data_IF_213945621206
#
_entry.id   IF_213945621206
#
_cell.length_a   1.000
_cell.length_b   1.000
_cell.length_c   1.000
_cell.angle_alpha   90.00
_cell.angle_beta   90.00
_cell.angle_gamma   90.00
#
_symmetry.space_group_name_H-M   'P 1'
#
loop_
_entity.id
_entity.type
_entity.pdbx_description
1 polymer ?
#
# COMPACT_ATOMS: atom_id res chain seq x y z
N UNK A 1 7.99 16.30 -11.19
CA UNK A 1 7.63 15.26 -11.81
C UNK A 1 7.58 13.54 -11.06
N UNK A 2 8.39 13.45 -10.21
CA UNK A 2 8.84 12.16 -9.72
C UNK A 2 7.31 11.58 -8.72
N UNK A 3 6.20 12.68 -8.00
CA UNK A 3 5.20 12.22 -7.59
C UNK A 3 4.10 12.21 -8.45
N UNK A 4 3.91 12.74 -8.90
CA UNK A 4 2.88 12.39 -10.52
C UNK A 4 3.23 11.10 -11.14
N UNK A 5 4.31 10.69 -11.83
CA UNK A 5 4.87 9.54 -11.70
C UNK A 5 4.73 8.65 -10.72
N UNK A 6 4.93 8.55 -9.75
CA UNK A 6 4.71 7.17 -9.04
C UNK A 6 3.07 7.27 -8.54
N UNK A 7 2.54 8.54 -8.51
CA UNK A 7 0.70 8.03 -8.26
C UNK A 7 0.29 6.99 -9.30
N UNK A 8 0.62 7.03 -10.74
CA UNK A 8 0.14 6.72 -12.02
C UNK A 8 0.53 5.31 -11.75
N UNK A 9 1.72 5.01 -11.24
CA UNK A 9 2.04 3.98 -11.23
C UNK A 9 1.23 3.24 -9.30
N UNK A 10 0.65 2.93 -9.21
CA UNK A 10 -0.34 2.96 -7.97
C UNK A 10 -2.01 2.52 -8.35
N UNK A 11 -1.94 3.42 -9.43
CA UNK A 11 -3.32 3.61 -9.85
C UNK A 11 -3.23 2.22 -10.97
N UNK A 12 -1.95 2.11 -11.93
CA UNK A 12 -1.86 0.87 -12.78
C UNK A 12 -1.80 -0.30 -11.88
N UNK A 13 -1.44 -0.55 -10.52
CA UNK A 13 -1.54 -1.59 -9.13
C UNK A 13 -2.49 -2.15 -8.94
N UNK A 14 -4.08 -0.92 -8.65
CA UNK A 14 -5.00 -1.24 -8.63
C UNK A 14 -5.73 -2.05 -9.92
N UNK A 15 -5.46 -1.20 -10.86
CA UNK A 15 -6.12 -1.37 -12.26
C UNK A 15 -5.90 -2.88 -12.59
N UNK A 16 -4.55 -3.39 -12.15
CA UNK A 16 -3.83 -4.71 -12.30
C UNK A 16 -4.75 -5.90 -11.23
N UNK A 17 -5.38 -5.22 -9.87
CA UNK A 17 -5.66 -6.18 -9.18
C UNK A 17 -7.17 -6.02 -9.29
N UNK A 18 -7.73 -4.84 -10.38
CA UNK A 18 -9.05 -5.23 -10.75
C UNK A 18 -9.37 -5.82 -11.98
N UNK A 19 -8.45 -6.56 -12.71
CA UNK A 19 -8.60 -6.88 -14.17
C UNK A 19 -8.98 -8.45 -13.96
N UNK A 20 -9.91 -8.36 -13.75
CA UNK A 20 -11.02 -9.80 -13.74
C UNK A 20 -11.55 -10.15 -12.46
N UNK A 21 -11.62 -11.59 -12.15
CA UNK A 21 -12.78 -11.26 -10.98
C UNK A 21 -11.84 -10.84 -9.82
N UNK A 22 -13.17 -10.23 -8.79
CA UNK A 22 -12.93 -9.34 -7.66
C UNK A 22 -14.36 -9.19 -7.03
N UNK A 23 -13.85 -9.76 -5.69
CA UNK A 23 -14.97 -9.32 -4.26
C UNK A 23 -14.32 -8.60 -3.45
N UNK A 24 -15.60 -7.94 -2.73
CA UNK A 24 -14.96 -7.41 -1.68
C UNK A 24 -14.64 -7.89 -0.22
N UNK A 25 -13.21 -7.88 -0.33
CA UNK A 25 -12.29 -8.38 1.12
C UNK A 25 -13.14 -7.89 2.44
N UNK A 26 -13.95 -8.06 2.82
CA UNK A 26 -14.75 -7.10 4.32
C UNK A 26 -13.69 -7.47 5.48
N UNK A 27 -13.21 -7.99 5.59
CA UNK A 27 -12.18 -8.62 6.78
C UNK A 27 -10.68 -7.57 6.63
N UNK A 28 -10.04 -7.77 5.13
CA UNK A 28 -8.95 -7.14 5.00
C UNK A 28 -9.29 -5.73 4.93
N UNK A 29 -10.54 -4.89 4.48
CA UNK A 29 -10.72 -3.99 4.04
C UNK A 29 -11.07 -3.36 5.45
N UNK A 30 -11.78 -4.09 6.37
CA UNK A 30 -11.71 -3.19 8.07
C UNK A 30 -10.50 -3.12 8.47
N UNK A 31 -9.74 -4.48 8.27
CA UNK A 31 -8.03 -3.65 9.37
C UNK A 31 -7.40 -2.53 8.54
N UNK A 32 -7.23 -2.74 7.12
CA UNK A 32 -6.99 -2.03 6.87
C UNK A 32 -7.10 -0.80 6.74
N UNK A 33 -8.67 -0.28 6.84
CA UNK A 33 -9.47 1.22 7.12
C UNK A 33 -8.93 1.43 8.63
N UNK A 34 -8.71 0.58 9.39
CA UNK A 34 -8.69 1.02 10.85
C UNK A 34 -7.23 1.38 10.75
N UNK A 35 -6.17 0.54 10.20
CA UNK A 35 -4.61 1.34 9.78
C UNK A 35 -4.19 2.78 9.64
N UNK A 36 -5.25 2.36 8.38
CA UNK A 36 -5.29 4.00 7.64
C UNK A 36 -5.70 4.90 8.41
N UNK A 37 -6.73 5.00 9.19
CA UNK A 37 -7.30 5.73 10.03
C UNK A 37 -6.45 6.45 11.20
N UNK A 38 -5.65 5.46 12.11
CA UNK A 38 -4.81 5.57 12.73
C UNK A 38 -3.55 6.47 12.24
N UNK A 39 -3.01 5.77 11.15
CA UNK A 39 -1.90 6.66 10.43
C UNK A 39 -2.15 8.03 10.66
N UNK A 40 -3.67 8.13 9.85
CA UNK A 40 -3.71 9.79 9.55
C UNK A 40 -3.92 10.24 10.78
N UNK A 41 -4.42 9.89 12.11
CA UNK A 41 -4.79 10.52 13.10
C UNK A 41 -3.38 10.69 13.64
N UNK A 42 -2.02 10.15 13.48
CA UNK A 42 -0.61 10.64 14.20
C UNK A 42 -0.24 11.52 12.84
N UNK A 43 -0.45 11.66 11.50
CA UNK A 43 0.79 11.96 10.67
C UNK A 43 -0.07 13.50 10.38
N UNK A 44 -1.24 13.75 10.23
CA UNK A 44 -2.17 14.71 9.79
C UNK A 44 -2.19 15.97 10.09
N UNK A 45 -1.62 16.24 11.57
CA UNK A 45 -1.44 17.34 12.24
C UNK A 45 -0.16 18.14 11.89
N UNK A 46 1.04 17.07 11.91
CA UNK A 46 2.38 17.38 11.69
C UNK A 46 2.85 17.55 9.99
N UNK A 47 1.99 17.15 9.23
CA UNK A 47 2.11 16.78 7.50
C UNK A 47 2.19 18.41 7.22
N UNK A 48 2.02 19.66 8.09
CA UNK A 48 2.28 20.70 7.61
C UNK A 48 1.25 21.39 6.29
N UNK A 49 1.79 21.60 5.62
CA UNK A 49 1.45 22.53 4.14
C UNK A 49 1.55 21.34 3.20
N UNK A 50 1.68 20.01 3.66
CA UNK A 50 1.66 18.37 2.73
C UNK A 50 0.72 17.44 3.61
N UNK A 51 0.01 18.39 4.01
CA UNK A 51 -1.79 17.57 4.22
C UNK A 51 -2.50 17.01 3.38
N UNK A 52 -2.99 17.59 2.27
CA UNK A 52 -3.91 17.08 1.01
C UNK A 52 -2.86 15.87 0.49
N UNK A 53 -1.35 16.33 0.30
CA UNK A 53 -0.84 15.06 -0.72
C UNK A 53 -0.92 13.90 0.51
N UNK A 54 -0.29 13.52 1.77
CA UNK A 54 -0.28 12.87 2.75
C UNK A 54 -1.62 11.68 2.59
N UNK A 55 -2.57 12.49 2.69
CA UNK A 55 -4.39 11.96 2.28
C UNK A 55 -4.33 10.95 1.27
N UNK A 56 -4.45 12.34 0.22
CA UNK A 56 -3.87 11.37 -1.30
C UNK A 56 -3.30 10.19 -1.40
N UNK A 57 -1.88 10.31 -0.64
CA UNK A 57 -0.97 9.08 -0.85
C UNK A 57 -1.80 7.63 0.18
N UNK A 58 -2.30 7.88 1.18
CA UNK A 58 -2.42 6.93 2.37
C UNK A 58 -3.59 6.38 1.70
N UNK A 59 -4.64 7.24 0.83
CA UNK A 59 -6.10 6.39 0.03
C UNK A 59 -5.16 5.63 -1.10
N UNK A 60 -4.66 5.85 -1.78
CA UNK A 60 -3.69 5.52 -2.98
C UNK A 60 -3.16 3.78 -2.21
N UNK A 61 -2.46 4.16 -1.35
CA UNK A 61 -1.81 2.69 -0.67
C UNK A 61 -2.76 1.83 -0.24
N UNK A 62 -3.91 2.39 0.64
CA UNK A 62 -5.36 1.58 0.93
C UNK A 62 -5.74 0.85 0.12
N UNK A 63 -6.01 1.53 -0.98
CA UNK A 63 -6.38 1.13 -2.48
C UNK A 63 -5.97 0.26 -3.21
N UNK A 64 -5.18 -0.03 -2.82
CA UNK A 64 -3.79 -1.33 -3.42
C UNK A 64 -4.09 -2.61 -2.65
N UNK A 65 -3.84 -2.04 -1.04
CA UNK A 65 -4.26 -3.08 -0.53
C UNK A 65 -5.55 -3.54 -0.67
N UNK A 66 -6.61 -3.08 -0.52
CA UNK A 66 -8.05 -3.43 -0.60
C UNK A 66 -8.38 -4.20 -1.82
N UNK A 67 -7.46 -3.66 -3.01
CA UNK A 67 -7.80 -4.29 -4.48
C UNK A 67 -6.99 -5.83 -4.38
N UNK A 68 -5.86 -5.47 -4.08
CA UNK A 68 -5.19 -7.32 -4.01
C UNK A 68 -5.88 -8.12 -3.15
N UNK A 69 -6.82 -7.94 -1.99
CA UNK A 69 -6.87 -8.74 -0.88
C UNK A 69 -8.46 -9.50 -1.98
N UNK A 70 -9.05 -7.91 -2.63
CA UNK A 70 -9.95 -8.66 -2.93
C UNK A 70 -9.97 -9.28 -4.23
N UNK A 71 -8.80 -9.64 -4.87
CA UNK A 71 -8.41 -10.60 -5.75
C UNK A 71 -7.90 -11.48 -5.49
N UNK A 72 -7.46 -11.78 -4.31
CA UNK A 72 -6.71 -12.78 -3.39
C UNK A 72 -8.43 -13.65 -3.15
N UNK A 73 -9.35 -12.71 -2.03
CA UNK A 73 -10.70 -13.26 -2.06
C UNK A 73 -11.87 -13.99 -2.89
N UNK A 74 -11.48 -13.53 -4.43
CA UNK A 74 -12.29 -13.78 -5.55
C UNK A 74 -11.89 -14.98 -6.09
N UNK A 75 -10.50 -15.04 -6.67
CA UNK A 75 -9.79 -16.53 -7.16
C UNK A 75 -9.12 -17.27 -6.12
N UNK A 76 -8.53 -16.81 -4.92
CA UNK A 76 -8.29 -18.00 -3.45
C UNK A 76 -7.04 -18.63 -4.61
N UNK A 77 -6.09 -18.48 -5.38
CA UNK A 77 -4.74 -18.84 -5.86
C UNK A 77 -3.98 -18.20 -5.55
N UNK A 78 -2.52 -19.29 -5.90
CA UNK A 78 -1.59 -18.87 -5.13
C UNK A 78 -0.65 -17.95 -5.80
N UNK A 79 -0.75 -17.26 -7.08
CA UNK A 79 -0.41 -16.08 -7.42
C UNK A 79 -1.05 -14.70 -7.13
N UNK A 80 -2.48 -14.64 -6.69
CA UNK A 80 -3.36 -13.91 -5.85
C UNK A 80 -2.34 -13.83 -4.51
N UNK A 81 -2.42 -14.85 -3.89
CA UNK A 81 -1.81 -14.58 -2.21
C UNK A 81 -0.15 -13.90 -2.79
N UNK A 82 0.45 -14.27 -3.38
CA UNK A 82 1.80 -13.74 -3.32
C UNK A 82 1.24 -11.84 -3.91
N UNK A 83 0.79 -11.44 -4.81
CA UNK A 83 0.50 -10.31 -4.99
C UNK A 83 -0.39 -9.59 -3.84
N UNK A 84 -0.97 -10.07 -2.59
CA UNK A 84 -1.63 -9.57 -1.49
C UNK A 84 -0.28 -9.42 -0.28
N UNK A 85 0.40 -10.36 -0.52
CA UNK A 85 1.50 -10.31 0.27
C UNK A 85 2.20 -8.90 -0.06
N UNK A 86 2.65 -8.92 -1.37
CA UNK A 86 3.65 -8.21 -1.88
C UNK A 86 2.77 -6.44 -1.97
N UNK A 87 1.83 -6.77 -1.57
CA UNK A 87 1.16 -5.14 -1.27
C UNK A 87 0.98 -5.42 -0.35
N UNK A 88 0.83 -5.97 0.82
CA UNK A 88 0.79 -5.56 1.98
C UNK A 88 2.18 -5.45 2.72
N UNK A 89 3.26 -5.73 2.46
CA UNK A 89 4.70 -5.77 2.31
C UNK A 89 4.89 -3.88 1.38
N UNK A 90 4.69 -3.46 0.66
CA UNK A 90 4.65 -2.42 -0.36
C UNK A 90 3.81 -1.08 0.83
N UNK A 91 2.65 -1.84 1.53
CA UNK A 91 2.38 -0.73 2.48
C UNK A 91 2.89 -0.34 4.09
N UNK A 92 3.23 -1.80 4.37
CA UNK A 92 4.22 -1.36 5.99
C UNK A 92 5.51 -0.79 5.30
N UNK A 93 6.21 -0.54 4.56
CA UNK A 93 7.45 0.35 3.59
C UNK A 93 6.89 1.68 3.44
N UNK A 94 5.68 2.26 3.00
CA UNK A 94 5.30 3.39 3.44
C UNK A 94 4.50 4.17 4.06
N UNK A 95 3.86 3.27 5.52
CA UNK A 95 3.12 3.62 6.75
C UNK A 95 4.84 3.95 7.59
N UNK A 96 6.00 2.83 7.08
CA UNK A 96 7.54 3.66 7.65
C UNK A 96 8.01 4.65 7.33
N UNK A 97 8.38 4.42 5.71
CA UNK A 97 8.24 6.03 5.11
C UNK A 97 7.36 7.64 5.86
N UNK A 98 6.06 7.19 6.03
CA UNK A 98 5.56 8.15 6.35
C UNK A 98 5.27 8.73 7.84
N UNK A 99 5.70 7.40 8.96
CA UNK A 99 5.99 8.12 10.48
C UNK A 99 7.29 8.32 10.17
N UNK A 100 8.39 8.08 9.52
CA UNK A 100 9.66 8.51 9.75
C UNK A 100 9.71 10.09 9.16
N UNK A 101 9.26 10.22 8.07
CA UNK A 101 9.10 11.63 7.59
C UNK A 101 8.11 12.33 8.30
N UNK A 102 6.90 12.50 8.76
CA UNK A 102 6.17 13.12 9.09
C UNK A 102 5.85 13.28 11.00
N UNK A 103 6.61 12.37 11.96
CA UNK A 103 5.90 11.91 13.49
C UNK A 103 7.73 11.92 14.12
N UNK A 104 7.83 10.75 13.60
CA UNK A 104 9.29 10.33 14.24
C UNK A 104 10.59 10.14 13.74
N UNK A 105 11.37 10.42 13.49
CA UNK A 105 12.63 9.43 12.50
C UNK A 105 12.89 8.84 13.69
N UNK A 106 13.51 7.59 13.04
CA UNK A 106 14.25 6.43 13.76
C UNK A 106 15.64 5.64 12.80
N UNK A 107 15.89 5.15 13.37
CA UNK A 107 17.71 4.51 12.76
C UNK A 107 17.49 4.02 11.92
N UNK A 108 16.42 2.59 11.89
CA UNK A 108 16.40 1.33 11.21
C UNK A 108 15.39 1.73 10.14
N UNK A 109 14.80 2.84 9.89
CA UNK A 109 13.55 3.30 9.26
C UNK A 109 14.17 3.17 7.73
N UNK A 110 15.05 3.11 7.36
CA UNK A 110 15.45 2.94 6.23
C UNK A 110 15.86 1.56 5.38
N UNK A 111 16.82 0.81 6.34
CA UNK A 111 16.52 -0.43 6.33
C UNK A 111 15.60 -1.09 6.10
N UNK A 112 14.18 -0.87 6.87
CA UNK A 112 12.66 -1.58 6.97
C UNK A 112 12.47 -1.11 5.61
N UNK A 113 12.32 0.49 5.17
CA UNK A 113 11.53 0.81 3.92
C UNK A 113 12.20 -0.31 2.73
N UNK A 114 13.23 0.07 2.47
CA UNK A 114 14.08 -0.80 1.42
C UNK A 114 13.95 -1.92 1.04
N UNK A 115 13.95 -2.73 2.32
CA UNK A 115 13.53 -4.55 2.29
C UNK A 115 12.23 -4.39 1.88
N UNK A 116 11.10 -4.00 2.40
CA UNK A 116 9.82 -4.22 2.23
C UNK A 116 9.53 -3.50 1.20
N UNK A 117 9.75 -2.57 0.54
CA UNK A 117 9.60 -2.13 -0.78
C UNK A 117 9.75 -3.07 -1.91
N UNK A 118 11.27 -2.87 -1.90
CA UNK A 118 11.80 -3.97 -3.39
C UNK A 118 11.07 -5.44 -3.11
N UNK A 119 11.15 -5.60 -2.11
CA UNK A 119 10.39 -7.20 -1.60
C UNK A 119 9.12 -7.04 -2.06
N UNK A 120 8.26 -6.12 -1.43
CA UNK A 120 6.75 -6.23 -1.89
C UNK A 120 6.68 -5.74 -3.17
N UNK A 121 7.20 -4.73 -4.17
CA UNK A 121 7.34 -5.00 -5.32
C UNK A 121 7.59 -6.23 -6.78
N UNK A 122 8.36 -6.76 -6.13
CA UNK A 122 9.02 -7.76 -7.03
C UNK A 122 7.90 -8.54 -6.61
N UNK A 123 7.20 -8.84 -5.21
CA UNK A 123 6.22 -10.01 -5.41
C UNK A 123 5.13 -9.85 -5.86
N UNK A 124 4.71 -8.04 -5.85
CA UNK A 124 3.45 -7.65 -7.04
C UNK A 124 4.10 -8.18 -8.45
N UNK A 125 4.80 -7.95 -8.90
CA UNK A 125 5.14 -8.41 -10.34
C UNK A 125 5.25 -9.46 -10.50
N UNK A 126 5.87 -10.36 -9.75
CA UNK A 126 5.62 -12.00 -9.82
C UNK A 126 4.45 -12.53 -10.19
N UNK A 127 3.90 -12.27 -9.10
CA UNK A 127 2.01 -12.30 -8.94
C UNK A 127 1.04 -11.97 -10.45
N UNK A 128 1.91 -11.09 -11.22
CA UNK A 128 1.18 -10.95 -12.52
C UNK A 128 1.79 -11.40 -13.28
N UNK A 129 2.86 -12.14 -13.39
CA UNK A 129 3.35 -13.01 -14.65
C UNK A 129 2.91 -14.59 -14.33
N UNK A 130 2.50 -15.22 -13.17
CA UNK A 130 1.65 -15.99 -13.30
C UNK A 130 0.19 -16.26 -13.63
#
# INVERSE_FOLDING_TARGET
MGLFSFLIGHIWYMLGFLSGDWSLPVFPTRIITILALGMISQIYTTSGKLKIPVLVYIFMITGIGITSFGRLEALQTFPTLIGAIGASLFMISDGVLGWNKFKNPFHLAEGIILITYYFGQWMIFYSALM
#
